data_IF_921146497891
#
_entry.id   IF_921146497891
#
_cell.length_a   1.000
_cell.length_b   1.000
_cell.length_c   1.000
_cell.angle_alpha   90.00
_cell.angle_beta   90.00
_cell.angle_gamma   90.00
#
_symmetry.space_group_name_H-M   'P 1'
#
loop_
_entity.id
_entity.type
_entity.pdbx_description
1 polymer ?
#
# COMPACT_ATOMS: atom_id res chain seq x y z
N UNK A 1 12.24 12.59 6.24
CA UNK A 1 12.06 11.39 6.93
C UNK A 1 11.01 10.23 8.00
N UNK A 2 11.03 11.74 8.96
CA UNK A 2 9.95 11.38 10.31
C UNK A 2 8.61 10.96 9.52
N UNK A 3 8.30 12.21 8.60
CA UNK A 3 6.91 12.13 8.02
C UNK A 3 6.73 10.86 7.00
N UNK A 4 7.71 10.33 6.06
CA UNK A 4 7.73 9.54 5.43
C UNK A 4 7.57 8.50 5.93
N UNK A 5 8.24 8.19 7.02
CA UNK A 5 8.24 7.04 8.01
C UNK A 5 6.58 6.81 8.52
N UNK A 6 5.95 8.28 8.84
CA UNK A 6 4.62 7.84 9.09
C UNK A 6 3.54 7.74 8.10
N UNK A 7 3.98 8.18 6.74
CA UNK A 7 3.24 7.65 5.98
C UNK A 7 3.18 6.73 5.57
N UNK A 8 4.48 5.60 5.65
CA UNK A 8 4.61 4.45 5.39
C UNK A 8 3.93 3.58 5.92
N UNK A 9 3.34 3.96 7.49
CA UNK A 9 3.03 2.96 8.50
C UNK A 9 1.46 3.54 8.16
N UNK A 10 0.67 4.48 8.13
CA UNK A 10 0.07 5.10 7.87
C UNK A 10 -0.84 3.96 6.72
N UNK A 11 -0.60 4.18 6.00
CA UNK A 11 -0.70 3.04 4.41
C UNK A 11 -0.39 2.24 4.43
N UNK A 12 0.57 1.32 5.36
CA UNK A 12 0.32 -0.15 5.65
C UNK A 12 -0.85 -0.28 6.31
N UNK A 13 -1.00 0.39 7.02
CA UNK A 13 -2.34 0.02 7.88
C UNK A 13 -3.46 0.03 7.06
N UNK A 14 -3.64 1.46 6.46
CA UNK A 14 -4.99 1.96 5.37
C UNK A 14 -4.86 0.54 4.51
N UNK A 15 -4.25 0.25 3.88
CA UNK A 15 -3.90 -1.11 3.09
C UNK A 15 -4.68 -2.36 3.46
N UNK A 16 -4.08 -2.33 4.66
CA UNK A 16 -4.53 -3.34 5.72
C UNK A 16 -5.89 -3.65 5.35
N UNK A 17 -6.58 -2.58 6.16
CA UNK A 17 -8.21 -2.78 6.31
C UNK A 17 -8.63 -2.43 5.08
N UNK A 18 -8.24 -2.18 4.36
CA UNK A 18 -9.03 -2.19 2.59
C UNK A 18 -8.54 -3.95 1.88
N UNK A 19 -7.99 -4.62 2.28
CA UNK A 19 -7.50 -6.47 2.22
C UNK A 19 -8.75 -7.06 3.28
N UNK A 20 -8.69 -6.38 4.19
CA UNK A 20 -9.59 -7.16 5.54
C UNK A 20 -11.26 -6.70 5.08
N UNK A 21 -11.35 -5.64 4.42
CA UNK A 21 -12.66 -5.12 4.22
C UNK A 21 -13.42 -6.07 2.51
N UNK A 22 -12.65 -6.05 1.38
CA UNK A 22 -12.51 -7.04 0.37
C UNK A 22 -13.08 -7.96 0.89
N UNK A 23 -11.98 -8.71 1.42
CA UNK A 23 -12.18 -10.21 2.19
C UNK A 23 -13.51 -10.47 2.69
N UNK A 24 -13.77 -9.34 4.03
CA UNK A 24 -14.96 -9.41 4.03
C UNK A 24 -16.02 -9.41 3.16
N UNK A 25 -16.61 -8.15 2.70
CA UNK A 25 -17.12 -8.37 1.35
C UNK A 25 -17.48 -9.67 0.53
N UNK A 26 -16.50 -10.48 -0.10
CA UNK A 26 -16.17 -10.86 -1.18
C UNK A 26 -16.67 -12.61 -0.30
N UNK A 27 -15.74 -12.62 0.52
CA UNK A 27 -15.39 -14.37 1.02
C UNK A 27 -16.56 -14.50 2.07
N UNK A 28 -17.05 -13.24 2.97
CA UNK A 28 -18.32 -13.16 4.12
C UNK A 28 -17.96 -13.63 5.68
N UNK A 29 -16.81 -13.77 5.04
CA UNK A 29 -15.34 -13.90 6.83
C UNK A 29 -14.36 -12.80 6.32
N UNK A 30 -13.88 -12.77 7.88
CA UNK A 30 -12.84 -11.94 8.51
C UNK A 30 -11.29 -12.82 8.25
N UNK A 31 -10.73 -12.82 7.58
CA UNK A 31 -9.71 -13.23 7.15
C UNK A 31 -8.58 -12.09 7.15
N UNK A 32 -7.61 -12.45 8.22
CA UNK A 32 -6.32 -11.77 7.76
C UNK A 32 -5.54 -12.21 6.51
N UNK A 33 -5.52 -11.26 5.67
CA UNK A 33 -4.94 -11.46 4.51
C UNK A 33 -3.52 -10.29 4.44
N UNK A 34 -2.84 -9.65 5.62
CA UNK A 34 -1.47 -9.38 5.23
C UNK A 34 -0.54 -10.31 5.19
N UNK A 35 0.37 -10.20 4.69
CA UNK A 35 1.61 -11.10 4.51
C UNK A 35 2.05 -11.13 6.06
N UNK A 36 1.69 -9.76 6.81
CA UNK A 36 2.48 -9.95 7.96
C UNK A 36 0.87 -10.84 9.31
N UNK A 37 1.32 -11.39 10.29
CA UNK A 37 0.58 -11.87 11.27
C UNK A 37 0.20 -10.81 11.79
N UNK A 38 0.34 -9.21 12.27
CA UNK A 38 -0.24 -8.24 12.39
C UNK A 38 -1.05 -7.56 11.57
N UNK A 39 -1.67 -6.21 12.02
CA UNK A 39 -2.16 -5.42 11.39
C UNK A 39 -1.81 -4.33 10.21
N UNK A 40 -1.08 -4.74 9.93
CA UNK A 40 0.08 -3.74 8.41
C UNK A 40 -0.14 -4.90 6.92
N UNK A 41 0.57 -4.32 6.19
CA UNK A 41 0.25 -4.90 4.76
C UNK A 41 1.69 -3.52 4.25
N UNK A 42 2.58 -4.13 4.48
CA UNK A 42 3.88 -3.13 4.38
C UNK A 42 4.12 -3.08 2.65
N UNK A 43 3.60 -3.63 1.74
CA UNK A 43 3.45 -3.63 0.88
C UNK A 43 2.56 -2.35 -0.23
N UNK A 44 1.45 -1.86 0.43
CA UNK A 44 0.75 -0.93 0.44
C UNK A 44 1.49 0.43 0.76
N UNK A 45 2.35 0.35 2.18
CA UNK A 45 3.29 1.55 2.42
C UNK A 45 4.27 2.09 1.30
N UNK A 46 4.68 0.75 0.93
CA UNK A 46 6.07 0.79 -0.14
C UNK A 46 5.57 1.46 -1.21
N UNK A 47 4.51 0.66 -1.54
CA UNK A 47 3.36 1.68 -3.32
C UNK A 47 2.89 3.02 -2.50
N UNK A 48 2.90 3.56 -1.87
CA UNK A 48 2.11 4.74 -1.32
C UNK A 48 3.57 5.59 -1.67
N UNK A 49 4.65 5.39 -0.84
CA UNK A 49 5.68 5.99 -0.49
C UNK A 49 6.20 6.17 -2.35
N UNK A 50 6.23 5.18 -2.78
CA UNK A 50 6.54 4.92 -4.57
C UNK A 50 5.69 6.30 -4.99
N UNK A 51 4.00 6.23 -4.99
CA UNK A 51 3.44 7.12 -5.92
C UNK A 51 3.39 8.74 -5.36
N UNK A 52 4.04 9.04 -4.11
CA UNK A 52 4.32 9.99 -3.58
C UNK A 52 5.41 10.67 -3.69
N UNK A 53 6.47 9.98 -4.18
CA UNK A 53 7.78 10.37 -4.17
C UNK A 53 7.63 10.45 -6.11
N UNK A 54 7.37 9.89 -6.55
CA UNK A 54 6.62 9.76 -8.24
C UNK A 54 6.22 11.38 -8.68
N UNK A 55 5.19 11.64 -7.69
CA UNK A 55 3.94 12.72 -8.00
C UNK A 55 4.70 13.97 -7.67
N UNK A 56 6.16 13.91 -6.78
CA UNK A 56 6.62 15.17 -6.42
C UNK A 56 7.41 15.46 -8.04
N UNK A 57 7.66 14.56 -8.63
CA UNK A 57 8.51 15.02 -10.52
C UNK A 57 7.81 15.30 -10.81
N UNK A 58 6.28 14.83 -11.42
CA UNK A 58 5.49 15.73 -12.02
C UNK A 58 4.18 16.40 -11.66
N UNK A 59 3.51 17.17 -13.03
CA UNK A 59 2.13 17.79 -12.69
C UNK A 59 1.50 16.97 -12.15
N UNK A 60 1.11 18.15 -10.63
CA UNK A 60 -0.19 17.58 -9.48
C UNK A 60 -1.81 17.61 -10.39
N UNK A 61 -2.10 17.95 -11.22
CA UNK A 61 -3.12 17.69 -12.36
C UNK A 61 -3.90 16.60 -11.71
N UNK A 62 -4.73 16.57 -11.57
CA UNK A 62 -5.44 14.87 -11.36
C UNK A 62 -5.29 14.08 -12.01
N UNK A 63 -5.47 14.07 -13.68
CA UNK A 63 -5.46 13.50 -14.44
C UNK A 63 -3.78 12.68 -14.72
N UNK A 64 -2.77 13.69 -14.38
CA UNK A 64 -1.44 13.04 -14.38
C UNK A 64 -1.24 12.53 -13.13
N UNK A 65 -1.51 12.36 -12.11
CA UNK A 65 -1.19 12.36 -10.84
C UNK A 65 -2.13 10.88 -10.66
N UNK A 66 -3.20 10.43 -11.50
CA UNK A 66 -4.05 9.45 -11.67
C UNK A 66 -3.04 8.09 -12.72
N UNK A 67 -2.65 9.28 -14.28
CA UNK A 67 -1.74 8.09 -15.00
C UNK A 67 -0.76 7.43 -13.98
N UNK A 68 0.01 8.47 -13.45
CA UNK A 68 1.43 8.17 -12.89
C UNK A 68 1.05 6.81 -11.93
N UNK A 69 -0.43 7.41 -10.76
CA UNK A 69 -0.74 5.95 -9.99
C UNK A 69 -0.87 4.60 -10.44
N UNK A 70 -1.51 4.75 -11.96
CA UNK A 70 -1.84 3.93 -12.49
C UNK A 70 -1.11 3.11 -12.67
N UNK A 71 0.12 3.80 -13.22
CA UNK A 71 1.85 3.29 -13.89
C UNK A 71 2.85 2.75 -12.77
N UNK A 72 2.74 3.46 -11.91
CA UNK A 72 3.26 3.00 -10.59
C UNK A 72 2.71 1.95 -9.87
N UNK A 73 1.72 1.95 -9.43
CA UNK A 73 0.73 0.93 -8.98
C UNK A 73 0.69 -0.69 -9.74
N UNK A 74 0.61 -0.47 -11.13
CA UNK A 74 0.96 -1.59 -12.08
C UNK A 74 2.11 -2.15 -12.07
N UNK A 75 3.05 -1.74 -11.72
CA UNK A 75 4.69 -1.99 -11.75
C UNK A 75 4.74 -2.80 -10.52
N UNK A 76 4.42 -1.96 -9.63
CA UNK A 76 4.55 -2.37 -7.80
C UNK A 76 3.68 -3.62 -8.13
N UNK A 77 2.81 -3.71 -8.43
CA UNK A 77 1.68 -5.17 -8.34
C UNK A 77 2.30 -6.37 -9.07
N UNK A 78 2.91 -6.17 -10.31
CA UNK A 78 3.93 -6.68 -11.23
C UNK A 78 5.12 -7.51 -10.64
N UNK A 79 5.85 -6.63 -9.81
CA UNK A 79 7.65 -6.46 -9.08
C UNK A 79 6.32 -7.68 -8.01
N UNK A 80 6.19 -6.98 -7.16
CA UNK A 80 5.06 -7.88 -5.94
C UNK A 80 5.02 -9.11 -6.05
N UNK A 81 3.64 -8.73 -6.97
CA UNK A 81 3.35 -10.30 -7.39
C UNK A 81 4.54 -11.78 -8.08
N UNK A 82 5.45 -11.24 -8.77
CA UNK A 82 6.52 -11.84 -9.17
C UNK A 82 7.58 -12.75 -8.19
N UNK A 83 8.24 -11.47 -7.02
CA UNK A 83 8.74 -11.44 -6.11
C UNK A 83 8.10 -12.43 -4.54
N UNK A 84 6.70 -12.61 -4.78
CA UNK A 84 5.96 -13.42 -3.95
C UNK A 84 6.01 -14.78 -4.26
N UNK A 85 5.37 -14.90 -5.94
CA UNK A 85 5.40 -15.89 -5.94
C UNK A 85 6.51 -16.85 -6.32
N UNK A 86 7.80 -16.61 -6.18
CA UNK A 86 8.97 -16.72 -6.49
C UNK A 86 9.51 -17.21 -4.76
N UNK A 87 8.88 -16.81 -3.79
CA UNK A 87 9.36 -17.03 -2.63
C UNK A 87 8.13 -17.45 -2.35
N UNK A 88 7.00 -17.52 -2.02
CA UNK A 88 6.06 -18.13 -1.31
C UNK A 88 5.46 -19.40 -2.19
N UNK A 89 5.67 -19.45 -3.58
CA UNK A 89 5.07 -20.92 -4.49
C UNK A 89 3.74 -20.27 -5.00
N UNK A 90 3.36 -19.84 -4.44
CA UNK A 90 1.80 -18.98 -5.27
C UNK A 90 1.35 -17.23 -5.43
N UNK A 91 0.62 -17.47 -6.01
CA UNK A 91 0.92 -15.79 -6.93
C UNK A 91 -0.94 -15.37 -5.72
N UNK A 92 -0.38 -14.21 -4.72
CA UNK A 92 -0.84 -13.51 -3.92
C UNK A 92 -2.65 -13.23 -4.87
N UNK A 93 -2.46 -12.53 -5.78
CA UNK A 93 -3.53 -11.95 -6.86
C UNK A 93 -3.48 -12.68 -7.85
N UNK A 94 -4.60 -13.34 -8.70
CA UNK A 94 -4.08 -14.00 -10.14
C UNK A 94 -5.54 -13.13 -10.89
N UNK A 95 -4.60 -12.71 -12.08
CA UNK A 95 -5.36 -12.01 -12.85
C UNK A 95 -5.27 -12.44 -14.01
N UNK A 96 -4.70 -13.87 -14.28
CA UNK A 96 -4.83 -14.51 -15.23
C UNK A 96 -6.33 -14.75 -16.48
N UNK A 97 -7.53 -14.58 -15.92
CA UNK A 97 -8.56 -14.72 -16.09
C UNK A 97 -8.94 -13.21 -17.10
N UNK A 98 -8.51 -12.53 -16.09
CA UNK A 98 -8.69 -10.76 -16.66
C UNK A 98 -8.26 -10.42 -18.00
N UNK A 99 -8.93 -9.93 -19.19
CA UNK A 99 -8.62 -9.19 -20.27
C UNK A 99 -7.76 -8.35 -19.98
N UNK A 100 -6.15 -8.06 -21.08
CA UNK A 100 -5.14 -7.46 -20.54
C UNK A 100 -4.21 -7.23 -19.38
N UNK A 101 -4.41 -8.49 -18.98
CA UNK A 101 -3.26 -8.55 -18.24
C UNK A 101 -1.98 -8.79 -18.30
N UNK A 102 -0.88 -8.58 -17.39
CA UNK A 102 0.60 -8.97 -17.91
C UNK A 102 1.17 -9.84 -17.00
N UNK A 103 0.97 -11.34 -17.38
CA UNK A 103 1.64 -12.64 -16.77
C UNK A 103 0.72 -13.17 -15.89
N UNK A 104 -0.13 -12.22 -15.37
CA UNK A 104 -1.71 -13.17 -14.46
C UNK A 104 -1.45 -12.04 -13.03
N UNK A 105 -0.08 -11.29 -13.25
CA UNK A 105 0.37 -10.39 -12.16
C UNK A 105 -0.43 -8.77 -11.46
N UNK A 106 -0.96 -8.67 -12.80
CA UNK A 106 -1.86 -7.58 -13.08
C UNK A 106 -2.57 -6.97 -14.03
N UNK A 107 -3.42 -6.14 -14.27
CA UNK A 107 -4.57 -5.99 -15.43
C UNK A 107 -4.78 -4.96 -15.52
N UNK A 108 -5.53 -4.40 -16.75
CA UNK A 108 -5.73 -3.14 -17.44
C UNK A 108 -6.96 -2.26 -16.17
N UNK A 109 -7.49 -3.28 -15.52
CA UNK A 109 -8.85 -2.82 -14.34
C UNK A 109 -8.21 -2.51 -12.90
N UNK A 110 -6.90 -3.55 -12.50
CA UNK A 110 -6.25 -3.27 -11.64
C UNK A 110 -5.70 -2.02 -10.86
N UNK A 111 -4.76 -1.49 -12.54
CA UNK A 111 -4.09 -0.61 -13.20
C UNK A 111 -5.44 0.49 -12.60
N UNK A 112 -6.31 0.91 -13.19
CA UNK A 112 -7.13 1.29 -13.16
C UNK A 112 -7.71 1.96 -12.17
N UNK A 113 -7.49 1.03 -10.92
CA UNK A 113 -8.15 1.34 -9.84
C UNK A 113 -6.94 1.74 -8.81
N UNK A 114 -5.66 1.12 -9.02
CA UNK A 114 -4.71 2.21 -8.65
C UNK A 114 -4.51 3.33 -8.81
N UNK A 115 -4.88 3.72 -10.20
CA UNK A 115 -4.41 4.86 -10.23
C UNK A 115 -5.62 5.70 -9.49
N UNK A 116 -6.75 5.56 -9.52
CA UNK A 116 -8.24 6.06 -8.07
C UNK A 116 -7.45 6.12 -6.74
N UNK A 117 -7.33 4.99 -6.29
CA UNK A 117 -6.48 4.76 -5.22
C UNK A 117 -4.84 5.83 -4.93
N UNK A 118 -4.52 5.83 -5.83
CA UNK A 118 -3.28 7.02 -5.61
C UNK A 118 -3.46 8.40 -5.91
N UNK A 119 -4.70 8.84 -6.65
CA UNK A 119 -5.16 10.17 -6.55
C UNK A 119 -5.89 10.35 -4.88
N UNK A 120 -6.66 9.15 -4.63
CA UNK A 120 -6.96 9.53 -3.09
C UNK A 120 -5.70 9.33 -2.12
N UNK A 121 -5.02 8.67 -2.30
CA UNK A 121 -3.78 8.79 -1.11
C UNK A 121 -3.03 10.44 -1.25
N UNK A 122 -2.46 10.63 -2.23
CA UNK A 122 -1.91 12.15 -2.41
C UNK A 122 -3.07 13.10 -2.13
N UNK A 123 -4.11 13.00 -2.73
CA UNK A 123 -5.20 14.30 -1.84
C UNK A 123 -5.27 14.32 -1.24
N UNK A 124 -6.20 13.12 -0.56
CA UNK A 124 -6.69 13.17 0.53
C UNK A 124 -6.86 12.83 1.85
N UNK A 125 -5.64 11.46 1.47
CA UNK A 125 -5.35 10.58 2.65
C UNK A 125 -3.85 11.51 3.05
N UNK A 126 -3.31 11.90 2.58
CA UNK A 126 -1.71 12.25 3.01
C UNK A 126 -1.77 13.79 4.00
N UNK A 127 -2.92 14.43 2.93
CA UNK A 127 -2.98 15.82 4.18
C UNK A 127 -3.77 15.44 5.29
N UNK A 128 -4.96 14.46 5.52
CA UNK A 128 -5.05 13.82 6.40
C UNK A 128 -4.36 13.59 7.56
N UNK A 129 -3.44 13.06 7.11
CA UNK A 129 -2.18 12.38 7.74
C UNK A 129 -0.79 13.16 8.51
N UNK A 130 -1.04 14.10 7.27
CA UNK A 130 -0.23 15.43 7.96
C UNK A 130 -0.73 16.00 8.97
N UNK A 131 -2.05 16.41 8.94
CA UNK A 131 -2.66 17.35 9.63
C UNK A 131 -2.89 16.58 11.13
N UNK A 132 -3.42 15.25 11.26
CA UNK A 132 -3.47 14.73 12.58
C UNK A 132 -1.41 14.56 12.99
N UNK A 133 -0.55 14.17 12.11
CA UNK A 133 1.11 14.73 12.78
C UNK A 133 1.34 15.89 13.48
N UNK A 134 0.82 16.83 12.68
CA UNK A 134 1.21 17.82 13.07
C UNK A 134 0.13 18.52 14.55
N UNK A 135 -1.00 17.73 14.93
CA UNK A 135 -1.69 17.37 16.10
C UNK A 135 -0.93 17.11 17.62
N UNK A 136 0.33 15.93 17.13
CA UNK A 136 0.86 15.20 17.95
C UNK A 136 2.42 15.95 18.32
N UNK A 137 2.28 16.05 19.50
CA UNK A 137 3.87 16.08 20.50
C UNK A 137 5.27 15.78 19.51
N UNK A 138 6.31 16.09 19.21
CA UNK A 138 7.35 15.64 17.97
C UNK A 138 7.93 14.75 19.36
N UNK A 139 8.01 15.20 20.44
CA UNK A 139 8.81 13.98 21.22
C UNK A 139 8.09 12.36 21.46
N UNK A 140 6.92 12.43 21.43
CA UNK A 140 5.93 11.43 21.54
C UNK A 140 5.17 10.72 20.42
N UNK A 141 5.31 11.42 19.25
CA UNK A 141 5.66 10.84 17.90
C UNK A 141 6.93 9.93 17.40
N UNK A 142 7.88 10.84 17.78
CA UNK A 142 9.34 9.82 17.67
C UNK A 142 9.17 8.45 18.01
N UNK A 143 8.84 8.37 19.34
CA UNK A 143 8.62 7.66 20.51
C UNK A 143 7.59 6.26 19.71
N UNK A 144 6.41 6.67 19.73
CA UNK A 144 5.30 5.68 18.66
C UNK A 144 6.17 5.47 17.75
N UNK A 145 6.74 6.20 16.83
CA UNK A 145 7.58 5.88 15.60
C UNK A 145 7.87 4.69 15.63
N UNK A 146 9.37 4.91 16.72
CA UNK A 146 9.90 3.54 16.93
C UNK A 146 9.18 2.56 17.12
N UNK A 147 8.43 2.44 18.57
CA UNK A 147 7.94 1.44 19.21
C UNK A 147 6.69 0.30 17.44
N UNK A 148 6.53 1.34 16.92
CA UNK A 148 5.70 0.66 15.69
C UNK A 148 6.08 -0.19 14.80
N UNK A 149 7.64 0.74 14.22
CA UNK A 149 8.34 -0.17 13.51
C UNK A 149 8.98 -1.11 13.96
N UNK A 150 9.08 -1.33 15.08
CA UNK A 150 9.67 -1.79 16.00
C UNK A 150 8.90 -3.22 15.85
N UNK A 151 7.38 -2.94 16.22
CA UNK A 151 6.58 -4.34 16.38
C UNK A 151 6.37 -4.82 15.13
N UNK A 152 6.27 -4.00 14.00
CA UNK A 152 6.05 -4.55 12.23
C UNK A 152 7.51 -5.26 12.06
N UNK A 153 9.04 -4.53 12.55
CA UNK A 153 10.06 -5.65 12.03
C UNK A 153 10.37 -7.20 13.06
N UNK A 154 9.52 -7.11 14.08
CA UNK A 154 9.61 -8.53 14.56
C UNK A 154 8.32 -8.97 14.30
N UNK A 155 7.15 -8.32 13.96
CA UNK A 155 6.01 -9.17 12.99
C UNK A 155 6.75 -9.99 11.81
N UNK A 156 7.28 -9.37 10.66
CA UNK A 156 8.30 -9.71 9.61
C UNK A 156 9.07 -10.64 10.04
N UNK A 157 9.98 -10.29 11.26
CA UNK A 157 10.66 -11.81 11.71
C UNK A 157 10.18 -13.31 11.53
N UNK A 158 8.60 -12.59 12.48
CA UNK A 158 8.00 -14.03 13.13
C UNK A 158 6.74 -14.42 11.94
N UNK A 159 6.66 -14.09 10.51
CA UNK A 159 5.93 -14.66 9.51
C UNK A 159 6.77 -14.94 8.82
N UNK A 160 8.07 -14.67 8.65
CA UNK A 160 9.34 -15.23 7.42
C UNK A 160 9.51 -16.50 8.01
#
# INVERSE_FOLDING_TARGET
MYVLAWEFLAFSFIGWCAEVLYTAFTEKRFVNRGFLCGIACPIYGIIAILMIVASSFGSQDMFNLFLLSAVVGAASELVCGFVLEKVSGYKWRDYSESKYNIGGYTSLFSAFFCGLCGVAAVKVLRPLIHTALAALPENAGRAALFVLVGVMALDFVLSV
#
